data_IF_541377814981
#
_entry.id   IF_541377814981
#
_cell.length_a   1.000
_cell.length_b   1.000
_cell.length_c   1.000
_cell.angle_alpha   90.00
_cell.angle_beta   90.00
_cell.angle_gamma   90.00
#
_symmetry.space_group_name_H-M   'P 1'
#
loop_
_entity.id
_entity.type
_entity.pdbx_description
1 polymer ?
#
# COMPACT_ATOMS: atom_id res chain seq x y z
N UNK A 1 -9.13 42.62 44.80
CA UNK A 1 -10.42 41.75 44.21
C UNK A 1 -10.35 42.26 42.77
N UNK A 2 -10.25 41.10 42.05
CA UNK A 2 -10.22 41.30 40.62
C UNK A 2 -10.96 39.99 40.56
N UNK A 3 -12.34 40.98 39.69
CA UNK A 3 -13.62 40.16 39.24
C UNK A 3 -13.10 38.76 37.53
N UNK A 4 -13.48 37.79 38.08
CA UNK A 4 -13.16 36.50 36.91
C UNK A 4 -14.56 37.49 35.78
N UNK A 5 -14.04 37.10 34.50
CA UNK A 5 -14.66 36.96 33.07
C UNK A 5 -15.64 35.96 33.14
N UNK A 6 -17.29 35.84 32.54
CA UNK A 6 -18.03 35.73 32.33
C UNK A 6 -17.79 34.71 31.31
N UNK A 7 -18.70 33.16 31.46
CA UNK A 7 -18.66 32.18 30.41
C UNK A 7 -19.60 32.72 29.46
N UNK A 8 -19.52 32.58 27.89
CA UNK A 8 -20.28 32.88 27.13
C UNK A 8 -21.78 31.88 26.79
N UNK A 9 -22.62 32.55 26.88
CA UNK A 9 -24.02 31.99 26.97
C UNK A 9 -24.23 31.00 25.90
N UNK A 10 -24.87 29.75 25.86
CA UNK A 10 -25.55 28.34 24.71
C UNK A 10 -26.46 29.16 23.86
N UNK A 11 -25.92 28.60 22.89
CA UNK A 11 -26.79 29.06 21.46
C UNK A 11 -28.26 28.24 22.09
N UNK A 12 -29.65 28.90 21.69
CA UNK A 12 -30.48 28.69 21.70
C UNK A 12 -31.19 27.78 21.05
N UNK A 13 -32.04 26.18 21.58
CA UNK A 13 -31.87 25.16 20.95
C UNK A 13 -33.26 25.42 19.59
N UNK A 14 -33.18 24.38 18.59
CA UNK A 14 -34.09 24.16 17.37
C UNK A 14 -34.46 23.22 18.16
N UNK A 15 -36.35 23.97 17.81
CA UNK A 15 -37.51 23.50 17.72
C UNK A 15 -38.06 22.67 17.23
N UNK A 16 -38.03 21.41 17.99
CA UNK A 16 -38.99 20.07 17.87
C UNK A 16 -39.94 20.33 16.14
N UNK A 17 -39.44 19.11 15.53
CA UNK A 17 -40.29 19.65 14.16
C UNK A 17 -41.62 19.24 14.54
N UNK A 18 -42.85 19.47 13.38
CA UNK A 18 -44.31 19.00 13.66
C UNK A 18 -44.40 17.40 13.57
N UNK A 19 -45.29 17.23 14.80
CA UNK A 19 -45.70 16.15 14.62
C UNK A 19 -47.16 15.91 13.14
N UNK A 20 -46.55 14.17 12.98
CA UNK A 20 -47.61 14.58 11.53
C UNK A 20 -49.02 14.29 12.03
N UNK A 21 -50.10 14.37 11.08
CA UNK A 21 -51.26 14.43 11.34
C UNK A 21 -51.47 12.56 11.85
N UNK A 22 -52.47 12.52 12.55
CA UNK A 22 -52.74 10.83 12.96
C UNK A 22 -53.97 11.05 12.15
N UNK A 23 -53.70 10.27 11.04
CA UNK A 23 -55.28 10.28 10.01
C UNK A 23 -53.98 8.89 8.86
N UNK A 24 -52.85 8.24 8.69
CA UNK A 24 -52.58 7.37 7.77
C UNK A 24 -52.86 6.32 7.47
N UNK A 25 -54.15 5.66 7.03
CA UNK A 25 -54.39 4.27 6.79
C UNK A 25 -52.88 2.95 6.76
N UNK A 26 -52.81 2.18 7.43
CA UNK A 26 -51.74 1.49 7.54
C UNK A 26 -51.47 1.09 6.17
N UNK A 27 -50.30 1.08 5.25
CA UNK A 27 -50.31 0.36 4.00
C UNK A 27 -49.64 -0.86 5.04
N UNK A 28 -50.54 -2.06 3.85
CA UNK A 28 -50.21 -3.23 4.26
C UNK A 28 -48.91 -3.46 4.28
N UNK A 29 -48.47 -4.24 5.15
CA UNK A 29 -47.10 -4.90 5.77
C UNK A 29 -46.63 -5.68 4.80
N UNK A 30 -45.10 -4.57 4.20
CA UNK A 30 -44.44 -5.61 3.38
C UNK A 30 -44.48 -7.51 3.85
N UNK A 31 -44.50 -8.00 3.07
CA UNK A 31 -44.00 -9.62 3.67
C UNK A 31 -42.60 -9.42 4.14
N UNK A 32 -42.43 -10.22 5.45
CA UNK A 32 -41.35 -10.29 6.05
C UNK A 32 -40.29 -10.80 4.90
N UNK A 33 -38.93 -10.44 5.55
CA UNK A 33 -38.25 -10.61 4.51
C UNK A 33 -37.63 -12.21 4.38
N UNK A 34 -38.16 -12.91 3.02
CA UNK A 34 -37.65 -14.19 2.71
C UNK A 34 -36.11 -14.34 3.36
N UNK A 35 -36.10 -15.19 4.20
CA UNK A 35 -35.06 -15.76 5.11
C UNK A 35 -33.55 -14.71 4.62
N UNK A 36 -32.41 -14.93 5.65
CA UNK A 36 -30.98 -14.42 5.45
C UNK A 36 -30.61 -14.98 4.15
N UNK A 37 -29.91 -14.50 3.16
CA UNK A 37 -29.30 -14.46 1.96
C UNK A 37 -28.83 -15.62 1.94
N UNK A 38 -29.32 -17.29 1.07
CA UNK A 38 -28.79 -18.13 0.72
C UNK A 38 -27.29 -18.44 0.37
N UNK A 39 -26.56 -18.59 0.93
CA UNK A 39 -24.69 -19.41 0.97
C UNK A 39 -24.53 -19.58 -0.67
N UNK A 40 -23.85 -19.53 -2.15
CA UNK A 40 -23.45 -20.41 -2.97
C UNK A 40 -23.11 -21.37 -2.72
N UNK A 41 -23.91 -21.91 -4.20
CA UNK A 41 -24.03 -23.58 -4.06
C UNK A 41 -23.09 -24.82 -3.27
N UNK A 42 -21.81 -24.37 -3.16
CA UNK A 42 -20.46 -25.34 -2.05
C UNK A 42 -20.68 -25.23 -0.69
N UNK A 43 -21.82 -23.92 -0.24
CA UNK A 43 -21.90 -23.96 0.93
C UNK A 43 -23.22 -24.95 1.75
N UNK A 44 -22.87 -24.96 3.09
CA UNK A 44 -24.32 -25.63 3.06
C UNK A 44 -25.54 -24.55 3.62
N UNK A 45 -26.39 -24.65 2.82
CA UNK A 45 -27.65 -24.61 3.14
C UNK A 45 -28.57 -24.37 4.05
N UNK A 46 -27.86 -24.03 5.03
CA UNK A 46 -28.92 -24.17 6.54
C UNK A 46 -30.11 -23.70 6.54
N UNK A 47 -30.81 -23.08 5.69
CA UNK A 47 -31.85 -22.89 5.55
C UNK A 47 -32.66 -23.88 5.00
N UNK A 48 -32.19 -24.98 4.00
CA UNK A 48 -32.83 -26.31 3.82
C UNK A 48 -32.93 -26.90 4.87
N UNK A 49 -31.89 -26.85 6.15
CA UNK A 49 -31.63 -28.23 6.83
C UNK A 49 -32.85 -27.83 8.10
N UNK A 50 -33.39 -28.78 8.33
CA UNK A 50 -34.26 -28.45 9.79
C UNK A 50 -33.70 -29.31 10.90
N UNK A 51 -33.49 -28.94 12.13
CA UNK A 51 -32.88 -29.24 13.27
C UNK A 51 -34.26 -30.38 13.92
N UNK A 52 -33.93 -31.51 14.23
CA UNK A 52 -34.79 -32.46 14.93
C UNK A 52 -35.17 -32.39 15.83
N UNK A 53 -36.55 -32.15 16.54
CA UNK A 53 -36.81 -31.53 17.64
C UNK A 53 -37.20 -32.53 19.11
N UNK A 54 -37.15 -32.59 20.21
CA UNK A 54 -37.16 -33.19 21.34
C UNK A 54 -38.38 -34.46 21.05
N UNK A 55 -39.53 -34.39 20.23
CA UNK A 55 -39.96 -35.04 19.94
C UNK A 55 -39.80 -36.18 19.01
N UNK A 56 -38.88 -36.13 18.47
CA UNK A 56 -37.53 -37.13 17.28
C UNK A 56 -37.39 -38.18 17.89
N UNK A 57 -37.61 -39.52 16.64
CA UNK A 57 -36.19 -40.90 17.66
C UNK A 57 -35.19 -40.62 18.00
N UNK A 58 -34.72 -40.95 19.06
CA UNK A 58 -33.09 -40.58 19.38
C UNK A 58 -32.14 -40.60 19.10
N UNK A 59 -32.25 -41.83 17.80
CA UNK A 59 -31.09 -41.40 17.04
C UNK A 59 -30.98 -40.09 15.75
N UNK A 60 -32.23 -39.22 15.85
CA UNK A 60 -32.51 -38.04 15.19
C UNK A 60 -32.28 -36.76 15.91
N UNK A 61 -33.00 -36.87 17.18
CA UNK A 61 -32.61 -35.83 18.42
C UNK A 61 -31.08 -35.01 17.87
N UNK A 62 -31.55 -33.51 17.86
CA UNK A 62 -30.32 -32.68 17.71
C UNK A 62 -29.38 -32.73 16.44
N UNK A 63 -30.07 -33.35 15.37
CA UNK A 63 -29.30 -33.62 14.48
C UNK A 63 -30.13 -32.83 13.27
N UNK A 64 -29.58 -32.09 12.07
CA UNK A 64 -30.00 -31.91 10.87
C UNK A 64 -30.27 -32.23 9.47
N UNK A 65 -31.18 -32.35 9.63
CA UNK A 65 -31.73 -33.48 7.92
C UNK A 65 -31.81 -32.17 7.40
N UNK A 66 -32.28 -32.45 5.62
CA UNK A 66 -32.50 -31.80 4.57
C UNK A 66 -34.41 -31.96 4.94
N UNK A 67 -34.27 -30.38 4.52
CA UNK A 67 -35.53 -30.36 4.88
C UNK A 67 -36.36 -31.15 3.47
N UNK A 68 -37.65 -31.52 3.77
CA UNK A 68 -38.66 -32.50 2.97
C UNK A 68 -39.23 -31.67 1.61
N UNK A 69 -39.46 -30.21 1.76
CA UNK A 69 -39.64 -29.68 1.03
C UNK A 69 -38.64 -28.98 0.03
N UNK A 70 -38.16 -29.52 -0.79
CA UNK A 70 -38.03 -28.82 -1.96
C UNK A 70 -38.37 -28.20 -2.65
N UNK A 71 -38.52 -26.45 -2.86
CA UNK A 71 -39.34 -25.95 -3.50
C UNK A 71 -39.22 -26.08 -5.07
N UNK A 72 -40.21 -26.53 -5.76
CA UNK A 72 -40.12 -26.82 -7.30
C UNK A 72 -39.73 -25.78 -8.24
N UNK A 73 -39.93 -24.51 -7.68
CA UNK A 73 -39.34 -23.05 -8.42
C UNK A 73 -37.89 -23.33 -8.08
N UNK A 74 -36.95 -23.64 -6.89
CA UNK A 74 -35.75 -23.70 -6.71
C UNK A 74 -35.13 -24.77 -7.49
N UNK A 75 -35.66 -25.78 -7.17
CA UNK A 75 -35.52 -27.30 -8.41
C UNK A 75 -34.99 -26.83 -9.62
N UNK A 76 -35.91 -26.28 -10.07
CA UNK A 76 -36.04 -25.97 -11.52
C UNK A 76 -34.86 -24.72 -11.91
N UNK A 77 -34.81 -24.14 -11.06
CA UNK A 77 -33.74 -22.55 -11.46
C UNK A 77 -32.14 -23.56 -11.34
N UNK A 78 -32.27 -24.33 -9.98
CA UNK A 78 -30.81 -25.06 -9.97
C UNK A 78 -30.64 -25.76 -10.99
N UNK A 79 -31.24 -26.58 -11.95
CA UNK A 79 -31.20 -27.43 -13.22
C UNK A 79 -31.04 -26.42 -14.23
N UNK A 80 -31.41 -25.23 -14.83
CA UNK A 80 -31.46 -24.19 -15.76
C UNK A 80 -30.09 -23.79 -15.32
N UNK A 81 -29.76 -23.70 -14.04
CA UNK A 81 -28.21 -23.20 -13.90
C UNK A 81 -27.34 -24.14 -14.16
N UNK A 82 -27.27 -25.27 -13.88
CA UNK A 82 -26.49 -26.70 -13.91
C UNK A 82 -26.48 -26.66 -15.43
N UNK A 83 -27.97 -26.86 -16.34
CA UNK A 83 -27.73 -26.52 -18.03
C UNK A 83 -26.64 -25.64 -18.23
N UNK A 84 -26.99 -24.31 -17.89
CA UNK A 84 -26.54 -23.58 -18.70
C UNK A 84 -24.47 -23.65 -18.68
N UNK A 85 -24.05 -24.08 -17.12
CA UNK A 85 -22.93 -24.52 -16.71
C UNK A 85 -21.98 -25.73 -17.35
N UNK A 86 -22.96 -26.34 -18.13
CA UNK A 86 -22.63 -27.78 -18.83
C UNK A 86 -21.91 -27.22 -20.28
N UNK A 87 -22.50 -25.87 -20.70
CA UNK A 87 -22.60 -25.17 -21.97
C UNK A 87 -21.12 -25.32 -22.56
N UNK A 88 -20.57 -25.98 -23.59
CA UNK A 88 -18.99 -26.42 -23.98
C UNK A 88 -19.34 -24.00 -24.47
N UNK A 89 -17.89 -23.96 -23.46
CA UNK A 89 -17.64 -22.21 -23.94
C UNK A 89 -17.45 -22.19 -25.54
N UNK A 90 -17.82 -20.84 -25.62
CA UNK A 90 -17.18 -20.56 -27.25
C UNK A 90 -15.74 -20.46 -27.70
N UNK A 91 -15.73 -20.81 -28.84
CA UNK A 91 -13.91 -21.24 -28.71
C UNK A 91 -13.08 -19.53 -28.94
N UNK A 92 -13.57 -18.60 -28.63
CA UNK A 92 -13.07 -17.47 -28.01
C UNK A 92 -12.96 -16.77 -26.46
N UNK A 93 -13.85 -17.42 -25.52
CA UNK A 93 -13.86 -17.41 -24.10
C UNK A 93 -12.74 -18.05 -23.80
N UNK A 94 -12.40 -17.11 -22.86
CA UNK A 94 -11.48 -17.19 -22.04
C UNK A 94 -12.08 -17.49 -20.45
N UNK A 95 -11.94 -18.85 -20.11
CA UNK A 95 -11.91 -19.09 -18.80
C UNK A 95 -11.77 -17.63 -17.66
N UNK A 96 -13.24 -17.37 -16.57
CA UNK A 96 -12.62 -16.18 -15.98
C UNK A 96 -11.91 -17.18 -15.07
N UNK A 97 -10.19 -16.38 -14.35
CA UNK A 97 -9.81 -16.32 -13.35
C UNK A 97 -10.75 -16.85 -12.40
N UNK A 98 -11.16 -18.03 -11.63
CA UNK A 98 -11.42 -17.38 -10.13
C UNK A 98 -10.96 -16.82 -9.77
N UNK A 99 -11.60 -15.72 -9.40
CA UNK A 99 -10.84 -15.07 -8.41
C UNK A 99 -11.58 -15.18 -7.03
N UNK A 100 -10.65 -16.09 -6.22
CA UNK A 100 -11.31 -16.41 -5.09
C UNK A 100 -11.28 -15.15 -4.42
N UNK A 101 -12.56 -14.45 -4.07
CA UNK A 101 -12.31 -13.18 -3.12
C UNK A 101 -11.80 -13.11 -2.38
N UNK A 102 -11.46 -12.00 -1.01
CA UNK A 102 -11.04 -12.45 0.17
C UNK A 102 -11.56 -12.91 1.65
N UNK A 103 -12.90 -13.40 0.79
CA UNK A 103 -14.08 -14.62 1.69
C UNK A 103 -13.87 -15.77 1.62
N UNK A 104 -13.41 -15.62 0.45
CA UNK A 104 -13.62 -17.47 -0.07
C UNK A 104 -12.37 -18.12 0.10
N UNK A 105 -11.34 -17.31 0.98
CA UNK A 105 -9.76 -18.51 1.38
C UNK A 105 -10.33 -19.23 2.64
N UNK A 106 -10.24 -20.22 2.84
CA UNK A 106 -10.54 -21.18 3.54
C UNK A 106 -8.94 -21.20 4.07
N UNK A 107 -8.37 -21.12 5.80
CA UNK A 107 -6.87 -21.72 5.84
C UNK A 107 -7.12 -22.58 6.95
N UNK A 108 -6.47 -23.62 6.79
CA UNK A 108 -6.20 -24.88 7.50
C UNK A 108 -5.24 -24.75 8.67
N UNK A 109 -5.04 -24.81 10.12
CA UNK A 109 -4.07 -24.47 10.79
C UNK A 109 -3.06 -25.71 10.79
N UNK A 110 -1.92 -25.60 10.26
CA UNK A 110 -1.12 -26.96 10.24
C UNK A 110 -0.59 -27.78 11.32
N UNK A 111 -1.31 -27.50 12.17
CA UNK A 111 -1.32 -28.37 14.19
C UNK A 111 -2.56 -28.11 14.33
N UNK A 112 -3.05 -28.62 15.51
CA UNK A 112 -4.50 -28.61 16.18
C UNK A 112 -3.92 -27.56 17.27
N UNK A 113 -4.26 -25.97 17.52
CA UNK A 113 -4.22 -25.54 18.67
C UNK A 113 -5.08 -25.76 19.71
N UNK A 114 -4.54 -25.71 20.88
CA UNK A 114 -5.36 -25.89 22.39
C UNK A 114 -5.52 -24.95 22.91
N UNK A 115 -7.02 -24.26 23.06
CA UNK A 115 -7.35 -22.94 23.11
C UNK A 115 -8.19 -23.12 24.43
N UNK A 116 -7.25 -22.65 25.33
CA UNK A 116 -8.24 -22.52 27.00
C UNK A 116 -10.04 -21.50 27.17
N UNK A 117 -10.74 -22.47 27.73
CA UNK A 117 -11.61 -21.72 27.80
C UNK A 117 -11.73 -20.55 29.24
N UNK A 118 -10.80 -19.46 28.69
CA UNK A 118 -10.84 -18.54 30.02
C UNK A 118 -11.47 -16.99 29.55
N UNK A 119 -12.14 -16.94 28.35
CA UNK A 119 -13.00 -15.80 27.98
C UNK A 119 -12.01 -14.75 27.62
N UNK A 120 -10.60 -15.08 27.33
CA UNK A 120 -9.92 -14.21 26.84
C UNK A 120 -9.51 -14.13 24.98
N UNK A 121 -8.45 -13.53 24.18
CA UNK A 121 -8.32 -13.79 23.33
C UNK A 121 -6.95 -14.48 23.03
N UNK A 122 -7.05 -15.66 22.38
CA UNK A 122 -5.95 -16.55 21.77
C UNK A 122 -5.20 -16.24 20.46
N UNK A 123 -4.44 -15.92 20.43
CA UNK A 123 -3.81 -15.83 19.30
C UNK A 123 -3.04 -17.34 18.55
N UNK A 124 -3.10 -17.65 17.27
CA UNK A 124 -3.12 -19.25 17.22
C UNK A 124 -2.59 -19.03 15.69
N UNK A 125 -1.40 -19.57 15.47
CA UNK A 125 -0.89 -19.55 14.04
C UNK A 125 -1.21 -20.50 12.93
N UNK A 126 -1.93 -20.01 12.38
CA UNK A 126 -2.33 -20.77 11.37
C UNK A 126 -1.27 -21.28 10.31
N UNK A 127 -0.44 -20.42 9.67
CA UNK A 127 0.03 -21.07 8.44
C UNK A 127 1.78 -20.23 8.78
N UNK A 128 2.83 -20.87 8.21
CA UNK A 128 3.60 -20.21 7.66
C UNK A 128 3.68 -19.88 5.65
N UNK A 129 3.92 -18.84 5.34
CA UNK A 129 3.95 -18.31 4.20
C UNK A 129 4.84 -18.22 3.40
N UNK A 130 5.66 -18.78 2.55
CA UNK A 130 7.09 -18.23 2.09
C UNK A 130 6.95 -17.09 1.39
N UNK A 131 7.73 -16.23 1.63
CA UNK A 131 7.27 -14.88 0.65
C UNK A 131 8.72 -14.13 0.22
N UNK A 132 9.10 -13.58 -1.21
CA UNK A 132 9.83 -13.24 -1.33
C UNK A 132 9.97 -11.71 -0.69
N UNK A 133 11.47 -11.51 0.22
CA UNK A 133 11.33 -9.94 1.18
C UNK A 133 12.58 -9.54 0.17
N UNK A 134 12.58 -8.37 0.13
CA UNK A 134 13.83 -7.17 -0.35
C UNK A 134 13.57 -5.92 0.60
N UNK A 135 14.82 -5.46 1.05
CA UNK A 135 15.14 -3.79 0.99
C UNK A 135 15.54 -3.34 0.44
N UNK A 136 14.49 -1.81 -0.06
CA UNK A 136 15.66 -0.93 -0.64
C UNK A 136 15.59 0.14 0.40
N UNK A 137 16.76 0.71 0.10
CA UNK A 137 17.60 1.95 0.95
C UNK A 137 17.51 3.25 0.14
N UNK A 138 16.63 3.97 0.39
CA UNK A 138 16.55 5.18 -0.41
C UNK A 138 16.67 6.41 0.08
N UNK A 139 17.41 7.56 0.15
CA UNK A 139 17.93 8.92 0.76
C UNK A 139 17.67 9.82 -0.49
N UNK A 140 17.09 11.02 0.28
CA UNK A 140 17.08 12.40 -0.44
C UNK A 140 17.92 13.98 0.23
N UNK A 141 19.18 13.55 0.52
CA UNK A 141 20.39 14.10 1.38
C UNK A 141 20.04 15.60 1.27
N UNK A 142 19.54 16.11 0.16
CA UNK A 142 18.70 17.79 -0.10
C UNK A 142 17.53 18.16 0.75
N UNK A 143 16.75 17.08 1.49
CA UNK A 143 15.75 17.03 2.12
C UNK A 143 15.98 17.24 3.50
N UNK A 144 16.58 15.75 3.46
CA UNK A 144 16.78 15.54 5.05
C UNK A 144 17.84 14.13 4.84
N UNK A 145 18.93 14.74 5.69
CA UNK A 145 20.24 13.62 6.03
C UNK A 145 20.10 12.30 6.71
N UNK A 146 18.94 11.40 6.11
CA UNK A 146 18.64 10.17 6.82
C UNK A 146 18.41 9.38 5.37
N UNK A 147 18.35 7.96 5.83
CA UNK A 147 17.92 6.73 4.71
C UNK A 147 16.69 6.55 5.44
N UNK A 148 16.20 6.31 4.42
CA UNK A 148 14.88 5.03 4.59
C UNK A 148 14.73 4.02 4.01
N UNK A 149 14.37 2.88 5.15
CA UNK A 149 13.85 1.67 4.68
C UNK A 149 12.93 1.38 4.20
N UNK A 150 12.24 0.75 2.88
CA UNK A 150 11.38 -0.06 2.57
C UNK A 150 11.33 -1.82 2.59
N UNK A 151 10.76 -2.33 2.85
CA UNK A 151 10.40 -3.57 2.64
C UNK A 151 9.25 -3.86 1.29
N UNK A 152 10.05 -4.50 0.53
CA UNK A 152 9.36 -5.13 -0.95
C UNK A 152 8.93 -6.31 -0.33
N UNK A 153 7.64 -6.89 -0.20
CA UNK A 153 7.33 -8.17 -0.31
C UNK A 153 6.14 -8.77 -1.64
N UNK A 154 6.50 -9.37 -2.22
CA UNK A 154 6.72 -10.12 -3.16
C UNK A 154 5.73 -11.68 -2.69
N UNK A 155 3.99 -11.51 -2.93
CA UNK A 155 3.61 -12.73 -3.11
C UNK A 155 4.01 -13.84 -4.06
N UNK A 156 4.66 -14.84 -4.52
CA UNK A 156 5.00 -15.39 -5.22
C UNK A 156 4.13 -16.52 -5.03
N UNK A 157 3.10 -17.01 -4.31
CA UNK A 157 2.42 -18.05 -3.84
C UNK A 157 1.37 -17.96 -4.56
N UNK A 158 0.22 -19.33 -4.64
CA UNK A 158 -0.95 -19.03 -4.80
C UNK A 158 -1.95 -18.62 -4.18
N UNK A 159 -1.74 -18.42 -2.71
CA UNK A 159 -3.08 -17.49 -2.08
C UNK A 159 -2.41 -16.11 -2.17
N UNK A 160 -3.52 -15.79 -1.32
CA UNK A 160 -4.02 -14.00 -1.62
C UNK A 160 -3.40 -14.19 0.08
N UNK A 161 -2.49 -13.15 0.16
CA UNK A 161 -2.17 -12.49 1.67
C UNK A 161 -3.18 -11.41 2.11
N UNK A 162 -3.62 -12.04 3.41
CA UNK A 162 -4.71 -11.10 4.04
C UNK A 162 -4.50 -9.75 4.83
N UNK A 163 -5.35 -8.78 4.30
CA UNK A 163 -5.02 -7.31 5.33
C UNK A 163 -5.26 -7.40 6.54
N UNK A 164 -4.37 -7.42 7.25
CA UNK A 164 -3.82 -6.82 8.63
C UNK A 164 -2.65 -6.49 9.27
N UNK A 165 -2.78 -6.22 10.68
CA UNK A 165 -1.82 -5.62 11.44
C UNK A 165 -0.32 -6.96 11.13
N UNK A 166 0.35 -6.20 10.68
CA UNK A 166 2.17 -6.90 10.38
C UNK A 166 2.67 -6.29 11.26
N UNK A 167 3.21 -7.08 12.06
CA UNK A 167 4.85 -7.00 12.45
C UNK A 167 5.97 -7.55 11.86
N UNK A 168 7.09 -6.59 11.28
CA UNK A 168 8.52 -6.76 10.75
C UNK A 168 9.65 -7.15 11.79
N UNK A 169 10.04 -8.07 11.43
CA UNK A 169 11.34 -9.07 13.24
C UNK A 169 12.29 -8.91 11.59
N UNK A 170 13.34 -8.84 12.28
CA UNK A 170 14.67 -9.75 11.28
C UNK A 170 15.79 -9.85 12.37
N UNK A 171 16.10 -11.46 12.04
CA UNK A 171 17.26 -12.00 12.94
C UNK A 171 16.86 -12.09 14.48
N UNK A 172 14.99 -12.31 14.89
CA UNK A 172 14.53 -11.67 15.86
C UNK A 172 14.40 -11.00 16.62
N UNK A 173 14.60 -10.17 16.03
CA UNK A 173 14.77 -8.37 16.74
C UNK A 173 13.33 -7.71 15.72
N UNK A 174 12.56 -6.80 16.73
CA UNK A 174 11.53 -6.15 16.15
C UNK A 174 11.81 -5.11 15.84
N UNK A 175 11.34 -4.48 14.34
CA UNK A 175 11.48 -3.34 13.31
C UNK A 175 10.59 -2.31 13.17
N UNK A 176 9.65 -2.91 13.10
CA UNK A 176 8.35 -2.38 12.71
C UNK A 176 6.77 -2.49 12.97
N UNK A 177 5.62 -2.11 13.11
CA UNK A 177 4.42 -2.73 13.29
C UNK A 177 3.62 -1.60 12.15
N UNK A 178 3.40 -2.29 11.10
CA UNK A 178 2.86 -1.57 10.27
C UNK A 178 1.37 -3.01 9.72
N UNK A 179 0.40 -1.79 8.34
CA UNK A 179 -0.56 -3.30 8.13
C UNK A 179 -0.07 -3.29 6.92
N UNK A 180 -0.67 -4.25 6.33
CA UNK A 180 0.09 -5.08 4.91
C UNK A 180 -1.99 -4.96 4.46
N UNK A 181 -1.91 -4.41 3.21
CA UNK A 181 -3.23 -4.47 2.52
C UNK A 181 -3.30 -5.88 1.98
N UNK A 182 -4.35 -6.14 1.47
CA UNK A 182 -4.83 -7.61 0.60
C UNK A 182 -3.77 -7.71 -0.85
N UNK A 183 -2.94 -8.70 -0.64
CA UNK A 183 -1.59 -8.87 -1.61
C UNK A 183 -2.47 -10.37 -2.53
N UNK A 184 -2.55 -9.95 -3.42
CA UNK A 184 -3.20 -11.57 -4.39
C UNK A 184 -1.83 -12.33 -4.96
N UNK A 185 -2.35 -13.44 -5.20
CA UNK A 185 -1.33 -13.58 -5.82
C UNK A 185 -0.43 -13.41 -7.11
N UNK A 186 1.30 -13.63 -7.10
CA UNK A 186 1.64 -12.46 -7.86
C UNK A 186 1.69 -11.01 -7.83
N UNK A 187 0.87 -10.67 -6.30
CA UNK A 187 1.57 -8.95 -6.03
C UNK A 187 2.33 -8.77 -5.33
N UNK A 188 2.82 -7.87 -5.34
CA UNK A 188 3.77 -6.47 -4.98
C UNK A 188 3.55 -5.80 -3.95
N UNK A 189 3.41 -5.69 -2.87
CA UNK A 189 3.45 -4.46 -1.71
C UNK A 189 4.65 -3.83 -1.14
N UNK A 190 4.81 -2.63 -1.08
CA UNK A 190 6.03 -1.83 -0.15
C UNK A 190 5.44 -1.28 1.29
N UNK A 191 6.50 -1.55 2.06
CA UNK A 191 6.44 -1.56 3.60
C UNK A 191 6.74 -0.27 3.77
N UNK A 192 7.08 0.70 4.59
CA UNK A 192 7.63 1.74 5.43
C UNK A 192 8.46 1.00 6.12
N UNK A 193 9.42 0.53 6.94
CA UNK A 193 10.41 0.76 7.70
C UNK A 193 10.31 2.01 8.28
N UNK A 194 10.76 2.82 7.95
CA UNK A 194 10.93 4.21 8.73
C UNK A 194 12.35 4.28 8.42
N UNK A 195 13.45 5.20 9.28
CA UNK A 195 14.90 5.60 9.07
C UNK A 195 15.33 4.15 9.22
N UNK A 196 16.59 4.42 8.98
CA UNK A 196 17.18 3.11 9.00
C UNK A 196 18.17 3.49 9.50
N UNK A 197 18.74 3.87 11.45
CA UNK A 197 19.41 4.55 11.81
C UNK A 197 21.26 3.67 11.28
N UNK A 198 21.09 2.21 11.20
CA UNK A 198 22.67 2.43 10.76
C UNK A 198 22.96 2.15 9.17
N UNK A 199 22.25 3.01 8.68
CA UNK A 199 22.64 3.85 7.68
C UNK A 199 23.01 5.17 7.80
N UNK A 200 24.12 5.87 7.99
CA UNK A 200 24.41 7.30 7.89
C UNK A 200 24.56 7.88 6.64
N UNK A 201 24.34 9.45 6.25
CA UNK A 201 24.21 10.48 5.48
C UNK A 201 24.55 11.50 5.64
N UNK A 202 25.70 12.09 5.18
CA UNK A 202 25.97 13.52 5.12
C UNK A 202 25.80 14.26 3.94
N UNK A 203 25.32 15.12 3.92
CA UNK A 203 25.62 16.09 2.58
C UNK A 203 26.07 17.69 3.06
N UNK A 204 27.43 17.60 2.18
CA UNK A 204 27.88 19.24 2.01
C UNK A 204 27.51 19.39 0.93
N UNK A 205 27.59 20.90 0.88
CA UNK A 205 27.31 22.05 -0.76
C UNK A 205 28.00 23.05 -0.21
N UNK A 206 28.57 23.36 -1.48
CA UNK A 206 29.52 24.74 -1.88
C UNK A 206 28.62 25.53 -2.98
N UNK A 207 28.61 26.62 -3.22
CA UNK A 207 28.57 27.83 -3.92
C UNK A 207 29.29 28.75 -4.40
N UNK A 208 30.31 28.15 -5.77
CA UNK A 208 31.36 29.80 -6.41
C UNK A 208 29.98 30.37 -7.21
N UNK A 209 30.74 31.60 -7.32
CA UNK A 209 30.09 32.31 -8.12
C UNK A 209 31.50 32.85 -9.00
N UNK A 210 31.67 32.83 -10.32
CA UNK A 210 32.36 33.55 -11.04
C UNK A 210 32.12 33.59 -12.86
N UNK A 211 32.84 34.48 -13.36
CA UNK A 211 32.60 35.30 -14.50
C UNK A 211 33.15 34.60 -16.16
N UNK A 212 32.33 34.48 -16.94
CA UNK A 212 33.13 33.77 -18.05
C UNK A 212 32.59 34.54 -19.17
N UNK A 213 33.15 34.15 -20.16
CA UNK A 213 33.06 34.64 -21.97
C UNK A 213 34.16 35.92 -22.30
N UNK A 214 34.24 36.71 -23.58
CA UNK A 214 35.39 37.19 -23.79
C UNK A 214 35.37 38.68 -23.09
N UNK A 215 33.87 39.29 -22.47
CA UNK A 215 33.57 40.30 -21.95
C UNK A 215 33.30 40.13 -20.17
N UNK A 216 33.34 39.24 -19.85
CA UNK A 216 32.63 38.54 -18.79
C UNK A 216 31.46 38.48 -18.21
N UNK A 217 30.86 38.56 -19.56
CA UNK A 217 29.60 38.97 -19.65
C UNK A 217 28.18 37.39 -19.66
N UNK A 218 28.92 36.87 -18.67
CA UNK A 218 28.01 35.51 -18.13
C UNK A 218 28.34 35.08 -16.99
N UNK A 219 27.35 34.94 -16.15
CA UNK A 219 27.97 34.73 -14.89
C UNK A 219 27.69 32.99 -14.24
N UNK A 220 28.75 32.44 -14.10
CA UNK A 220 28.52 31.03 -13.71
C UNK A 220 28.18 30.91 -12.30
N UNK A 221 27.21 29.87 -11.80
CA UNK A 221 27.23 29.39 -10.59
C UNK A 221 27.43 27.84 -10.12
N UNK A 222 28.13 27.62 -9.95
CA UNK A 222 29.00 26.61 -9.75
C UNK A 222 28.65 25.47 -8.54
N UNK A 223 27.65 24.94 -8.59
CA UNK A 223 26.67 24.07 -7.36
C UNK A 223 27.73 22.30 -7.34
N UNK A 224 28.18 22.61 -5.88
CA UNK A 224 28.83 21.09 -5.85
C UNK A 224 28.53 20.75 -4.72
N UNK A 225 28.51 19.28 -4.77
CA UNK A 225 27.47 18.32 -4.08
C UNK A 225 28.37 17.49 -3.20
N UNK A 226 28.43 17.07 -2.13
CA UNK A 226 29.63 16.16 -1.65
C UNK A 226 28.54 15.56 -0.45
N UNK A 227 28.24 14.24 -0.99
CA UNK A 227 27.24 12.98 0.04
C UNK A 227 28.47 11.79 0.62
N UNK A 228 28.42 11.62 1.83
CA UNK A 228 28.99 10.57 2.49
C UNK A 228 28.12 9.77 3.07
N UNK A 229 28.66 8.23 2.47
CA UNK A 229 27.46 7.61 3.23
C UNK A 229 28.18 6.48 4.00
N UNK A 230 27.49 6.00 5.29
CA UNK A 230 28.27 5.07 6.23
C UNK A 230 27.53 3.68 6.15
N UNK A 231 28.10 2.85 5.82
CA UNK A 231 26.96 1.38 6.44
C UNK A 231 27.95 0.85 7.64
N UNK A 232 27.11 0.59 8.39
CA UNK A 232 27.08 -0.29 9.99
C UNK A 232 26.25 -1.35 9.81
N UNK A 233 25.59 -1.80 9.18
CA UNK A 233 25.11 -3.17 9.02
C UNK A 233 26.11 -3.76 8.99
N UNK A 234 26.25 -5.30 9.11
CA UNK A 234 26.88 -6.69 9.38
C UNK A 234 26.54 -6.92 7.90
N UNK A 235 25.86 -6.86 6.81
CA UNK A 235 25.96 -7.20 5.68
C UNK A 235 26.13 -5.59 4.56
N UNK A 236 26.26 -5.94 3.16
CA UNK A 236 26.42 -5.18 2.30
C UNK A 236 25.01 -4.50 2.06
N UNK A 237 24.82 -3.06 1.46
CA UNK A 237 23.33 -2.64 1.01
C UNK A 237 23.71 -1.81 -0.13
N UNK A 238 22.62 -2.17 -0.82
CA UNK A 238 22.57 -1.00 -1.75
C UNK A 238 21.76 0.06 -1.72
N UNK A 239 22.27 1.24 -1.42
CA UNK A 239 21.38 2.42 -1.19
C UNK A 239 21.18 3.73 -3.12
N UNK A 240 20.20 4.00 -2.92
CA UNK A 240 19.93 4.68 -3.93
C UNK A 240 19.46 6.36 -3.53
N UNK A 241 20.31 7.17 -3.34
CA UNK A 241 20.83 8.67 -3.73
C UNK A 241 20.43 9.38 -4.39
N UNK A 242 18.84 10.21 -3.86
CA UNK A 242 18.34 11.01 -4.99
C UNK A 242 18.80 12.86 -4.67
N UNK A 243 19.23 13.44 -5.60
CA UNK A 243 19.67 14.63 -5.90
C UNK A 243 18.91 15.49 -6.70
N UNK A 244 18.65 16.73 -6.70
CA UNK A 244 17.93 17.40 -7.96
C UNK A 244 18.60 18.59 -8.34
N UNK A 245 18.60 18.33 -9.58
CA UNK A 245 19.19 19.54 -10.63
C UNK A 245 18.16 20.28 -10.97
N UNK A 246 18.68 21.52 -11.46
CA UNK A 246 17.16 22.45 -11.24
C UNK A 246 17.47 22.47 -12.89
N UNK A 247 16.03 22.80 -13.17
CA UNK A 247 15.38 22.42 -14.69
C UNK A 247 15.17 23.66 -15.08
N UNK A 248 15.25 24.70 -16.40
CA UNK A 248 14.73 25.68 -17.28
C UNK A 248 14.09 25.46 -18.31
N UNK A 249 13.47 26.44 -18.55
CA UNK A 249 12.62 26.88 -19.59
C UNK A 249 13.70 27.96 -20.18
N UNK A 250 13.94 28.12 -19.86
CA UNK A 250 14.83 29.68 -20.71
C UNK A 250 15.97 29.85 -21.70
N UNK A 251 15.81 29.27 -22.76
CA UNK A 251 16.97 29.29 -23.94
C UNK A 251 18.70 29.69 -23.52
N UNK A 252 18.47 30.85 -22.84
CA UNK A 252 20.05 31.61 -22.51
C UNK A 252 20.32 30.90 -21.40
N UNK A 253 19.64 30.73 -20.42
CA UNK A 253 19.99 29.81 -19.56
C UNK A 253 20.25 28.55 -19.67
N UNK A 254 22.02 28.07 -19.32
CA UNK A 254 22.59 26.72 -19.73
C UNK A 254 22.93 25.92 -18.07
N UNK A 255 21.86 24.80 -17.96
CA UNK A 255 22.47 23.90 -16.58
C UNK A 255 23.94 22.82 -17.16
N UNK A 256 24.69 22.99 -16.99
CA UNK A 256 25.49 21.85 -17.12
C UNK A 256 25.88 20.81 -15.92
N UNK A 257 25.73 19.48 -16.21
CA UNK A 257 25.50 18.51 -15.17
C UNK A 257 27.45 18.10 -14.98
N UNK A 258 27.60 17.74 -13.56
CA UNK A 258 29.00 17.97 -13.40
C UNK A 258 29.41 16.33 -12.37
N UNK A 259 28.37 15.62 -12.25
CA UNK A 259 28.31 14.02 -11.88
C UNK A 259 28.17 13.01 -12.80
N UNK A 260 28.93 11.65 -11.93
CA UNK A 260 28.12 10.43 -12.68
C UNK A 260 27.03 9.81 -12.24
N UNK A 261 26.16 10.78 -12.06
CA UNK A 261 24.40 10.17 -11.94
C UNK A 261 23.73 10.05 -13.13
N UNK A 262 22.98 9.33 -12.61
CA UNK A 262 21.76 8.78 -13.50
C UNK A 262 20.35 9.59 -13.64
N UNK A 263 19.93 9.58 -14.38
CA UNK A 263 18.35 10.01 -14.49
C UNK A 263 17.44 8.95 -14.12
N UNK A 264 16.10 9.08 -13.31
CA UNK A 264 15.53 7.77 -13.19
C UNK A 264 15.58 7.70 -14.63
N UNK A 265 15.35 5.91 -14.84
CA UNK A 265 14.39 5.38 -15.80
C UNK A 265 13.01 5.78 -16.09
N UNK A 266 12.65 6.47 -17.05
CA UNK A 266 11.19 6.58 -17.57
C UNK A 266 10.34 5.28 -17.52
N UNK A 267 9.44 4.98 -16.52
CA UNK A 267 8.88 3.63 -16.74
C UNK A 267 7.75 4.14 -17.79
N UNK A 268 8.88 4.12 -19.12
CA UNK A 268 7.60 3.36 -20.33
C UNK A 268 6.20 2.64 -19.95
N UNK A 269 5.13 2.82 -19.95
CA UNK A 269 4.58 2.19 -20.08
C UNK A 269 4.49 1.53 -21.36
N UNK A 270 4.93 0.40 -21.89
CA UNK A 270 5.34 -0.53 -22.59
C UNK A 270 4.10 -1.42 -22.39
N UNK A 271 3.00 -1.25 -23.39
CA UNK A 271 2.44 -2.07 -23.57
C UNK A 271 2.14 -3.32 -23.66
N UNK A 272 1.87 -3.79 -22.49
CA UNK A 272 1.23 -5.49 -22.61
C UNK A 272 0.58 -5.40 -21.02
N UNK A 273 -0.63 -6.39 -21.28
CA UNK A 273 -1.76 -7.25 -20.11
C UNK A 273 -0.64 -7.75 -19.06
N UNK A 274 -0.29 -6.62 -18.16
CA UNK A 274 0.62 -7.25 -16.77
C UNK A 274 -0.52 -6.70 -15.89
N UNK A 275 -1.11 -7.44 -15.04
CA UNK A 275 -1.78 -7.53 -14.04
C UNK A 275 -1.78 -6.32 -13.01
N UNK A 276 -2.18 -5.17 -12.97
CA UNK A 276 -2.30 -4.60 -12.37
C UNK A 276 -1.32 -3.80 -10.75
N UNK A 277 0.07 -4.27 -11.31
CA UNK A 277 1.04 -3.63 -10.42
C UNK A 277 0.37 -2.29 -9.26
N UNK A 278 -0.19 -2.18 -8.70
CA UNK A 278 0.07 -0.92 -7.78
C UNK A 278 1.35 -0.46 -7.22
N UNK A 279 1.87 -0.64 -8.42
CA UNK A 279 3.51 -0.05 -8.19
C UNK A 279 2.90 1.60 -8.40
N UNK A 280 2.45 2.38 -7.55
CA UNK A 280 2.79 4.29 -7.72
C UNK A 280 3.70 4.11 -8.66
N UNK A 281 3.68 4.24 -9.48
CA UNK A 281 5.36 4.59 -10.63
C UNK A 281 5.23 6.06 -10.14
N UNK A 282 6.08 6.37 -8.95
CA UNK A 282 7.08 7.17 -8.34
C UNK A 282 7.60 8.30 -9.34
N UNK A 283 6.46 9.40 -9.98
CA UNK A 283 6.97 9.97 -10.85
C UNK A 283 7.67 10.85 -9.80
N UNK A 284 8.82 10.74 -10.66
CA UNK A 284 10.20 11.36 -10.06
C UNK A 284 10.23 12.93 -10.53
N UNK A 285 10.33 13.88 -9.29
CA UNK A 285 10.25 15.28 -10.03
C UNK A 285 11.34 15.82 -10.98
N UNK A 286 10.70 16.91 -11.73
CA UNK A 286 11.62 17.08 -12.98
C UNK A 286 13.21 17.32 -12.72
N UNK A 287 14.08 17.02 -13.06
CA UNK A 287 15.40 17.15 -12.55
C UNK A 287 15.76 16.05 -11.09
N UNK A 288 15.43 14.78 -11.22
CA UNK A 288 15.71 14.11 -10.14
C UNK A 288 16.52 13.22 -11.53
N UNK A 289 17.96 13.10 -10.25
CA UNK A 289 19.21 12.51 -10.48
C UNK A 289 19.40 11.34 -9.38
N UNK A 290 20.02 10.05 -9.89
CA UNK A 290 20.15 8.90 -9.18
C UNK A 290 21.82 8.35 -9.02
N UNK A 291 22.10 8.59 -7.51
CA UNK A 291 23.06 7.45 -7.60
C UNK A 291 22.67 6.48 -6.78
N UNK A 292 23.30 5.21 -7.38
CA UNK A 292 23.06 4.03 -6.54
C UNK A 292 24.47 3.08 -6.36
N UNK A 293 24.75 3.15 -5.11
CA UNK A 293 25.89 2.55 -4.76
C UNK A 293 25.19 1.82 -3.04
N UNK A 294 26.26 0.65 -3.92
CA UNK A 294 26.92 -0.61 -2.89
C UNK A 294 27.84 -0.29 -1.63
N UNK A 295 27.18 -0.26 -0.92
CA UNK A 295 28.20 -0.02 0.58
C UNK A 295 28.57 -1.82 1.10
N UNK A 296 29.44 -2.19 1.09
CA UNK A 296 29.98 -2.96 1.90
C UNK A 296 29.99 -3.19 2.97
N UNK A 297 29.60 -4.03 4.05
CA UNK A 297 29.17 -4.32 5.36
C UNK A 297 30.38 -3.24 6.22
N UNK A 298 29.86 -2.48 7.19
CA UNK A 298 31.47 -1.86 7.86
C UNK A 298 31.25 -1.07 6.96
N UNK A 299 31.36 -0.69 5.87
CA UNK A 299 31.66 0.24 4.49
C UNK A 299 31.58 1.78 4.13
N UNK A 300 32.10 2.53 3.75
CA UNK A 300 31.93 4.49 3.43
C UNK A 300 31.96 4.44 2.16
N UNK A 301 30.77 5.44 1.33
CA UNK A 301 31.56 5.52 0.26
C UNK A 301 31.20 7.34 0.45
N UNK A 302 32.04 7.77 -0.69
CA UNK A 302 32.05 9.02 -1.17
C UNK A 302 31.49 9.41 -2.45
N UNK A 303 30.30 10.41 -2.48
CA UNK A 303 29.82 10.83 -4.26
C UNK A 303 29.96 12.39 -4.14
N UNK A 304 30.72 12.58 -5.03
CA UNK A 304 31.11 14.32 -5.67
C UNK A 304 30.23 14.45 -6.85
N UNK A 305 29.39 15.46 -6.77
CA UNK A 305 28.37 15.72 -7.51
C UNK A 305 28.09 17.45 -8.49
N UNK A 306 27.39 17.79 -8.95
CA UNK A 306 26.97 19.56 -9.10
C UNK A 306 26.58 19.45 -10.43
N UNK A 307 26.31 20.88 -10.49
CA UNK A 307 25.76 21.47 -11.96
C UNK A 307 26.44 22.74 -12.06
N UNK A 308 26.99 23.34 -13.15
CA UNK A 308 26.94 24.78 -13.75
C UNK A 308 25.95 25.43 -14.18
N UNK A 309 25.40 26.54 -13.80
CA UNK A 309 24.25 27.54 -14.31
C UNK A 309 25.19 28.65 -14.82
N UNK A 310 24.61 28.84 -16.18
CA UNK A 310 25.65 29.87 -17.24
C UNK A 310 24.37 30.57 -17.10
N UNK A 311 24.31 32.24 -17.05
CA UNK A 311 23.23 33.19 -17.02
C UNK A 311 24.17 34.49 -17.23
N UNK A 312 23.51 34.73 -18.70
CA UNK A 312 23.94 35.55 -19.64
C UNK A 312 23.86 37.21 -19.36
N UNK A 313 24.56 37.69 -19.39
CA UNK A 313 24.35 39.64 -18.57
C UNK A 313 23.01 39.73 -18.86
N UNK A 314 22.30 40.73 -17.77
CA UNK A 314 21.24 41.18 -17.77
C UNK A 314 20.22 40.61 -17.27
N UNK A 315 20.53 38.85 -16.78
CA UNK A 315 19.29 38.16 -16.27
C UNK A 315 20.27 37.69 -15.01
N UNK A 316 18.77 37.61 -14.28
CA UNK A 316 19.22 37.32 -13.13
C UNK A 316 18.18 36.20 -12.25
N UNK A 317 18.57 35.46 -11.62
CA UNK A 317 17.51 34.16 -11.21
C UNK A 317 16.71 34.40 -9.84
N UNK A 318 15.46 35.10 -10.63
CA UNK A 318 14.14 35.32 -9.83
C UNK A 318 13.72 34.13 -9.07
N UNK A 319 13.55 34.12 -7.29
CA UNK A 319 13.26 33.23 -6.84
C UNK A 319 14.02 31.90 -6.41
N UNK A 320 15.00 32.02 -6.34
CA UNK A 320 15.81 30.73 -5.79
C UNK A 320 16.66 31.03 -4.79
N UNK A 321 16.27 30.28 -3.54
CA UNK A 321 16.26 30.27 -2.55
C UNK A 321 17.82 30.54 -1.93
N UNK A 322 18.72 31.47 -1.92
CA UNK A 322 20.42 31.82 -1.96
C UNK A 322 20.77 31.55 -0.19
N UNK A 323 20.06 30.99 0.26
CA UNK A 323 20.36 30.14 1.38
C UNK A 323 20.04 28.46 1.43
N UNK A 324 20.89 27.85 1.80
CA UNK A 324 20.99 26.33 2.18
C UNK A 324 22.70 25.87 2.63
#
# INVERSE_FOLDING_TARGET
AQAAPAAPAAPAGYGAPPSPPAGSAALPSAPPPLGPPRPSGEELDYSALVLSGPEEPEGRRGLLFPGAAVDPVTAEHRRRAEGVAALPLPGHAVLPRESAGSFDHRYDAAARADIPSDGTWHTVTVAEIPVGLRTEYVCVPSVEEAVYATLVLDNATDQALLAGPVEVTADGEFLATTSLPVLAPGGVCRVGLGPAEALAVTRRTSLRESTAGLRNNVTVLEHRVHVELANRLAQPVTVEVRERVPVTSEADIRIEERADWTAPEEVTAGAGPEPERHAEAEGHAPGTRLWRVTLPAGGTAALDGGYDIRIPAGKALAGGNRRS
#
